data_IF_120293078764
#
_entry.id   IF_120293078764
#
_cell.length_a   1.000
_cell.length_b   1.000
_cell.length_c   1.000
_cell.angle_alpha   90.00
_cell.angle_beta   90.00
_cell.angle_gamma   90.00
#
_symmetry.space_group_name_H-M   'P 1'
#
loop_
_entity.id
_entity.type
_entity.pdbx_description
1 polymer ?
#
# COMPACT_ATOMS: atom_id res chain seq x y z
N UNK A 1 -6.52 14.78 -3.59
CA UNK A 1 -6.03 13.76 -4.85
C UNK A 1 -5.50 12.73 -3.76
N UNK A 2 -6.29 11.55 -4.64
CA UNK A 2 -6.10 10.25 -3.93
C UNK A 2 -5.19 9.23 -4.73
N UNK A 3 -4.84 7.96 -4.22
CA UNK A 3 -3.88 6.92 -5.11
C UNK A 3 -4.41 5.80 -4.17
N UNK A 4 -4.52 4.36 -4.95
CA UNK A 4 -4.98 3.58 -4.65
C UNK A 4 -3.24 2.56 -3.94
N UNK A 5 -3.34 1.74 -2.84
CA UNK A 5 -2.27 0.97 -2.58
C UNK A 5 -2.87 -0.95 -2.78
N UNK A 6 -2.34 -1.32 -3.84
CA UNK A 6 -2.90 -2.92 -3.94
C UNK A 6 -1.75 -3.74 -3.19
N UNK A 7 -2.05 -4.88 -2.62
CA UNK A 7 -1.28 -5.29 -1.66
C UNK A 7 -1.81 -7.10 -2.03
N UNK A 8 -0.77 -7.73 -2.56
CA UNK A 8 -1.36 -9.55 -2.90
C UNK A 8 -0.10 -10.11 -2.18
N UNK A 9 -0.23 -11.34 -1.43
CA UNK A 9 0.57 -12.43 -0.54
C UNK A 9 -0.36 -13.35 -0.21
N UNK A 10 0.39 -14.00 0.26
CA UNK A 10 0.11 -15.34 0.98
C UNK A 10 -0.11 -15.01 2.25
N UNK A 11 1.34 -14.34 2.81
CA UNK A 11 1.20 -13.95 4.06
C UNK A 11 0.14 -12.59 5.05
N UNK A 12 -0.35 -12.63 5.81
CA UNK A 12 -1.16 -10.94 5.98
C UNK A 12 -0.91 -11.02 7.54
N UNK A 13 -0.14 -11.30 8.22
CA UNK A 13 0.04 -10.94 9.25
C UNK A 13 1.12 -9.96 9.42
N UNK A 14 0.89 -8.56 9.82
CA UNK A 14 1.13 -7.31 10.17
C UNK A 14 1.72 -6.81 8.65
N UNK A 15 0.77 -7.08 7.54
CA UNK A 15 0.79 -6.14 6.25
C UNK A 15 0.08 -4.86 6.65
N UNK A 16 -0.74 -4.88 6.79
CA UNK A 16 -1.54 -3.88 7.37
C UNK A 16 -0.75 -2.69 8.18
N UNK A 17 -0.23 -3.24 8.98
CA UNK A 17 0.84 -2.38 10.26
C UNK A 17 1.50 -1.48 9.26
N UNK A 18 2.67 -2.47 8.66
CA UNK A 18 3.59 -2.10 7.87
C UNK A 18 3.41 -0.90 6.45
N UNK A 19 2.04 -1.53 5.57
CA UNK A 19 1.85 -0.46 4.79
C UNK A 19 1.71 0.79 5.09
N UNK A 20 0.58 0.73 6.41
CA UNK A 20 0.08 2.13 7.10
C UNK A 20 1.42 2.69 8.07
N UNK A 21 2.37 2.18 8.54
CA UNK A 21 3.70 3.11 9.20
C UNK A 21 4.10 3.27 7.60
N UNK A 22 4.49 3.00 6.93
CA UNK A 22 5.01 3.75 5.27
C UNK A 22 4.49 4.75 4.98
N UNK A 23 2.59 4.79 4.81
CA UNK A 23 1.90 6.07 4.72
C UNK A 23 2.38 6.61 5.67
N UNK A 24 2.28 6.60 7.13
CA UNK A 24 2.12 7.62 8.17
C UNK A 24 3.93 8.19 7.81
N UNK A 25 4.67 7.79 7.44
CA UNK A 25 6.08 8.58 7.25
C UNK A 25 6.40 9.46 6.14
N UNK A 26 5.55 8.94 5.25
CA UNK A 26 5.41 9.90 4.03
C UNK A 26 4.35 10.68 4.21
N UNK A 27 3.61 10.70 4.68
CA UNK A 27 2.55 11.88 5.34
C UNK A 27 1.36 11.18 4.01
N UNK A 28 0.78 10.13 3.76
CA UNK A 28 -0.70 9.93 3.15
C UNK A 28 -1.48 9.56 4.34
N UNK A 29 -2.68 9.90 3.91
CA UNK A 29 -3.35 9.61 5.00
C UNK A 29 -4.27 8.43 4.52
N UNK A 30 -4.68 7.93 5.23
CA UNK A 30 -5.36 6.26 4.85
C UNK A 30 -6.58 6.72 4.93
N UNK A 31 -7.44 6.76 3.83
CA UNK A 31 -9.20 6.77 3.63
C UNK A 31 -10.22 5.46 4.18
N UNK A 32 -9.20 4.92 3.35
CA UNK A 32 -10.32 3.45 3.59
C UNK A 32 -9.26 2.24 3.02
N UNK A 33 -9.76 1.12 3.94
CA UNK A 33 -9.26 -0.68 3.53
C UNK A 33 -9.85 -1.52 3.23
N UNK A 34 -9.70 -2.57 2.43
CA UNK A 34 -10.68 -3.49 2.28
C UNK A 34 -9.22 -4.81 2.49
N UNK A 35 -10.12 -5.97 3.06
CA UNK A 35 -9.07 -6.85 2.91
C UNK A 35 -9.99 -8.29 2.84
N UNK A 36 -9.37 -9.14 1.42
CA UNK A 36 -10.02 -10.35 1.03
C UNK A 36 -9.07 -11.39 1.45
N UNK A 37 -9.49 -12.56 1.51
CA UNK A 37 -8.89 -13.74 1.48
C UNK A 37 -9.53 -14.62 -0.01
N UNK A 38 -9.19 -14.88 -0.44
CA UNK A 38 -9.18 -15.70 -2.10
C UNK A 38 -8.22 -17.25 -2.20
N UNK A 39 -8.69 -18.24 -2.19
CA UNK A 39 -8.17 -19.09 -2.25
C UNK A 39 -6.37 -19.16 -1.72
N UNK A 40 -7.09 -18.73 -0.46
CA UNK A 40 -5.22 -18.98 0.61
C UNK A 40 -4.40 -17.84 0.54
N UNK A 41 -4.70 -16.70 -0.71
CA UNK A 41 -4.03 -15.83 -1.40
C UNK A 41 -5.12 -14.25 -0.33
N UNK A 42 -4.09 -13.49 0.22
CA UNK A 42 -4.49 -12.08 0.71
C UNK A 42 -4.75 -11.21 0.06
N UNK A 43 -5.55 -10.50 0.04
CA UNK A 43 -5.37 -8.86 -1.03
C UNK A 43 -6.15 -8.57 -0.22
N UNK A 44 -5.22 -6.87 -0.48
CA UNK A 44 -5.52 -5.77 0.52
C UNK A 44 -5.67 -4.53 -0.87
N UNK A 45 -6.90 -3.50 -0.38
CA UNK A 45 -6.43 -2.27 -1.55
C UNK A 45 -7.04 -1.11 -0.48
N UNK A 46 -6.20 -0.65 -0.34
CA UNK A 46 -6.04 0.98 0.98
C UNK A 46 -5.91 2.14 -0.34
N UNK A 47 -7.08 3.11 0.01
CA UNK A 47 -7.45 4.28 -0.53
C UNK A 47 -6.56 4.77 0.02
N UNK A 48 -6.03 6.06 -0.32
CA UNK A 48 -5.04 6.98 0.44
C UNK A 48 -5.06 8.58 -0.16
N UNK A 49 -5.41 9.38 0.74
CA UNK A 49 -4.84 11.13 0.21
C UNK A 49 -3.43 11.08 0.30
N UNK A 50 -2.91 12.12 -0.80
CA UNK A 50 -1.66 11.87 -0.94
C UNK A 50 -1.17 13.53 -1.57
N UNK A 51 -2.54 14.37 -0.91
CA UNK A 51 -2.12 15.74 -1.05
C UNK A 51 -1.07 16.40 -0.01
N UNK A 52 -0.68 15.98 0.69
CA UNK A 52 -0.01 16.45 2.04
C UNK A 52 1.71 15.32 1.64
N UNK A 53 1.55 14.43 0.67
CA UNK A 53 3.20 13.78 1.13
C UNK A 53 4.15 14.29 0.81
N UNK A 54 5.11 13.53 1.85
CA UNK A 54 6.35 14.35 1.56
C UNK A 54 7.84 14.13 0.36
N UNK A 55 7.14 13.14 -0.61
CA UNK A 55 7.97 12.71 -1.37
C UNK A 55 7.13 12.23 -2.88
N UNK A 56 7.43 12.51 -4.03
CA UNK A 56 6.75 12.13 -5.75
C UNK A 56 6.26 10.64 -5.18
N UNK A 57 4.50 10.80 -5.75
CA UNK A 57 4.27 9.39 -5.60
C UNK A 57 5.23 8.17 -6.07
N UNK A 58 5.63 8.67 -7.63
CA UNK A 58 6.38 7.62 -8.27
C UNK A 58 7.32 6.93 -7.16
N UNK A 59 8.30 7.70 -6.67
CA UNK A 59 8.99 7.75 -5.34
C UNK A 59 8.44 6.62 -4.56
N UNK A 60 7.32 6.85 -4.19
CA UNK A 60 6.87 5.88 -2.84
C UNK A 60 6.35 4.92 -3.41
N UNK A 61 5.80 4.78 -4.81
CA UNK A 61 5.19 3.62 -5.81
C UNK A 61 6.76 2.52 -5.93
N UNK A 62 7.83 3.16 -6.19
CA UNK A 62 8.85 2.22 -6.26
C UNK A 62 9.28 1.79 -4.39
N UNK A 63 9.29 2.44 -4.04
CA UNK A 63 9.83 1.93 -2.38
C UNK A 63 8.73 0.72 -1.93
N UNK A 64 7.35 1.09 -2.12
CA UNK A 64 6.51 0.11 -2.06
C UNK A 64 6.82 -1.20 -2.98
N UNK A 65 6.75 -0.95 -3.74
CA UNK A 65 7.45 -2.19 -5.02
C UNK A 65 8.85 -3.19 -3.97
N UNK A 66 9.67 -2.19 -3.68
CA UNK A 66 10.82 -2.94 -3.40
C UNK A 66 10.75 -3.39 -1.42
N UNK A 67 10.01 -3.06 -1.09
CA UNK A 67 9.26 -3.76 0.19
C UNK A 67 8.26 -4.73 -0.03
N UNK A 68 7.31 -4.93 -0.82
CA UNK A 68 6.95 -5.80 -1.56
C UNK A 68 7.96 -7.42 -2.29
N UNK A 69 9.18 -7.16 -2.96
CA UNK A 69 9.82 -7.95 -2.64
C UNK A 69 10.53 -8.41 -1.78
N UNK A 70 11.46 -7.88 -0.79
CA UNK A 70 11.47 -8.34 0.48
C UNK A 70 10.83 -8.89 1.28
N UNK A 71 9.27 -8.63 1.08
CA UNK A 71 8.30 -9.69 1.99
C UNK A 71 7.25 -10.33 0.96
N UNK A 72 7.95 -11.20 -0.14
CA UNK A 72 7.08 -11.83 -0.68
C UNK A 72 5.63 -11.42 -1.30
N UNK A 73 5.94 -10.23 -1.19
CA UNK A 73 4.27 -9.40 -1.62
C UNK A 73 4.56 -8.73 -2.56
N UNK A 74 3.17 -8.40 -3.64
CA UNK A 74 2.74 -7.99 -5.00
C UNK A 74 2.29 -6.53 -4.39
N UNK A 75 3.01 -5.38 -4.64
CA UNK A 75 2.30 -4.03 -3.76
C UNK A 75 2.32 -3.27 -5.07
N UNK A 76 1.29 -2.71 -5.31
CA UNK A 76 1.13 -1.76 -6.81
C UNK A 76 0.64 -0.34 -6.22
N UNK A 77 1.11 1.16 -5.88
CA UNK A 77 0.75 2.13 -6.00
C UNK A 77 0.32 2.68 -7.05
N UNK A 78 -0.72 3.27 -7.91
CA UNK A 78 -1.70 3.99 -8.92
C UNK A 78 -2.09 5.16 -8.15
N UNK A 79 -2.46 6.77 -9.07
CA UNK A 79 -3.18 7.43 -9.01
C UNK A 79 -4.19 7.29 -9.50
N UNK A 80 -5.29 7.78 -8.77
CA UNK A 80 -6.51 7.59 -9.02
C UNK A 80 -7.04 9.10 -9.34
N UNK A 81 -7.51 8.55 -10.51
CA UNK A 81 -8.06 9.65 -12.25
C UNK A 81 -9.44 9.89 -11.38
#
# INVERSE_FOLDING_TARGET
MKAVISVIGKDKVGILAMIANECANYNLNVLDVTQTIVDSMFTMTMMVAIDEMSIPLNEFAERMENLGKEKNLVIRCMHQD
#
